data_IF_818175843987
#
_entry.id   IF_818175843987
#
_cell.length_a   1.000
_cell.length_b   1.000
_cell.length_c   1.000
_cell.angle_alpha   90.00
_cell.angle_beta   90.00
_cell.angle_gamma   90.00
#
_symmetry.space_group_name_H-M   'P 1'
#
loop_
_entity.id
_entity.type
_entity.pdbx_description
1 polymer ?
#
# COMPACT_ATOMS: atom_id res chain seq x y z
N UNK A 1 15.54 -48.88 22.55
CA UNK A 1 14.77 -48.12 21.40
C UNK A 1 14.89 -46.98 21.07
N UNK A 2 15.61 -46.07 19.91
CA UNK A 2 16.74 -45.51 19.74
C UNK A 2 15.72 -44.17 19.65
N UNK A 3 15.97 -43.04 20.46
CA UNK A 3 15.26 -41.99 20.42
C UNK A 3 15.50 -41.01 19.19
N UNK A 4 14.65 -40.59 18.71
CA UNK A 4 14.26 -39.58 17.26
C UNK A 4 13.82 -38.70 18.09
N UNK A 5 15.11 -37.70 18.12
CA UNK A 5 15.10 -36.22 18.19
C UNK A 5 14.89 -35.60 16.81
N UNK A 6 13.45 -35.45 16.34
CA UNK A 6 13.08 -34.91 14.76
C UNK A 6 13.28 -33.64 15.19
N UNK A 7 14.64 -32.94 15.11
CA UNK A 7 14.51 -31.36 15.24
C UNK A 7 13.76 -30.74 14.46
N UNK A 8 12.23 -30.86 14.87
CA UNK A 8 11.64 -29.21 14.32
C UNK A 8 11.82 -27.85 14.69
N UNK A 9 13.09 -27.44 13.82
CA UNK A 9 13.95 -26.08 14.06
C UNK A 9 14.47 -25.84 12.94
N UNK A 10 14.06 -25.72 11.70
CA UNK A 10 15.20 -24.90 10.33
C UNK A 10 13.80 -24.11 9.84
N UNK A 11 12.32 -24.61 9.25
CA UNK A 11 11.19 -24.12 8.82
C UNK A 11 11.18 -23.05 8.59
N UNK A 12 11.30 -22.20 9.43
CA UNK A 12 10.66 -20.81 10.07
C UNK A 12 11.58 -19.44 9.36
N UNK A 13 12.61 -19.76 8.99
CA UNK A 13 13.54 -18.30 8.93
C UNK A 13 13.47 -18.59 7.38
N UNK A 14 12.90 -18.98 6.67
CA UNK A 14 13.48 -19.28 5.00
C UNK A 14 12.32 -17.57 4.33
N UNK A 15 11.39 -17.00 5.30
CA UNK A 15 10.63 -16.13 5.05
C UNK A 15 10.18 -15.00 5.78
N UNK A 16 11.10 -15.28 6.98
CA UNK A 16 10.73 -14.12 8.02
C UNK A 16 10.88 -12.75 7.57
N UNK A 17 12.21 -12.67 7.22
CA UNK A 17 12.77 -10.91 6.28
C UNK A 17 11.93 -10.66 5.46
N UNK A 18 11.38 -11.83 4.40
CA UNK A 18 9.97 -11.16 3.22
C UNK A 18 8.57 -11.26 4.34
N UNK A 19 8.27 -11.77 4.98
CA UNK A 19 6.72 -11.59 5.86
C UNK A 19 7.55 -9.63 6.71
N UNK A 20 8.21 -9.89 7.08
CA UNK A 20 8.38 -8.52 7.52
C UNK A 20 8.70 -7.59 6.61
N UNK A 21 9.21 -7.38 5.11
CA UNK A 21 9.28 -6.77 4.41
C UNK A 21 8.14 -6.62 3.46
N UNK A 22 7.13 -7.65 3.16
CA UNK A 22 5.87 -7.47 2.89
C UNK A 22 4.75 -6.54 3.79
N UNK A 23 5.09 -7.00 5.53
CA UNK A 23 3.73 -6.24 6.26
C UNK A 23 4.60 -4.59 6.54
N UNK A 24 5.97 -4.06 6.39
CA UNK A 24 6.48 -2.61 6.55
C UNK A 24 6.28 -1.88 5.01
N UNK A 25 6.04 -2.35 3.81
CA UNK A 25 5.36 -2.50 2.97
C UNK A 25 3.93 -2.10 2.49
N UNK A 26 2.98 -2.58 3.21
CA UNK A 26 1.80 -2.55 3.52
C UNK A 26 1.34 -1.59 4.23
N UNK A 27 2.45 -1.63 5.71
CA UNK A 27 2.47 0.03 6.54
C UNK A 27 2.67 1.11 5.79
N UNK A 28 3.68 1.24 5.10
CA UNK A 28 4.16 2.19 4.20
C UNK A 28 2.50 2.55 3.40
N UNK A 29 2.07 1.61 2.42
CA UNK A 29 1.30 1.86 1.85
C UNK A 29 -0.09 2.40 2.32
N UNK A 30 -0.84 2.00 3.37
CA UNK A 30 -1.94 2.72 4.36
C UNK A 30 -1.12 3.95 4.43
N UNK A 31 -0.21 4.34 5.35
CA UNK A 31 0.39 5.42 5.69
C UNK A 31 0.06 6.50 4.98
N UNK A 32 0.88 6.30 3.52
CA UNK A 32 0.61 7.29 2.27
C UNK A 32 -0.78 6.88 1.84
N UNK A 33 -1.78 6.37 1.56
CA UNK A 33 -3.10 5.95 1.30
C UNK A 33 -4.03 7.19 1.91
N UNK A 34 -3.65 7.36 3.69
CA UNK A 34 -4.64 7.81 4.67
C UNK A 34 -4.11 9.28 4.44
N UNK A 35 -2.62 9.44 4.40
CA UNK A 35 -2.31 10.73 4.03
C UNK A 35 -2.38 11.63 2.49
N UNK A 36 -3.28 10.85 1.59
CA UNK A 36 -3.36 11.15 0.03
C UNK A 36 -4.88 11.91 0.10
N UNK A 37 -5.86 10.77 1.38
CA UNK A 37 -6.94 11.03 1.30
C UNK A 37 -7.28 12.06 2.39
N UNK A 38 -6.58 12.42 3.38
CA UNK A 38 -6.62 13.49 3.81
C UNK A 38 -6.30 14.78 3.30
N UNK A 39 -5.32 15.19 2.85
CA UNK A 39 -4.96 15.76 1.96
C UNK A 39 -5.78 16.24 0.62
N UNK A 40 -6.19 15.38 0.22
CA UNK A 40 -7.27 15.40 -0.72
C UNK A 40 -8.97 16.09 -0.34
N UNK A 41 -9.17 15.64 1.12
CA UNK A 41 -10.60 15.96 2.12
C UNK A 41 -10.03 17.36 1.98
N UNK A 42 -9.05 17.58 2.89
CA UNK A 42 -8.96 19.17 3.06
C UNK A 42 -9.30 20.62 2.43
N UNK A 43 -8.23 19.79 1.05
CA UNK A 43 -8.43 20.68 -0.53
C UNK A 43 -10.04 20.84 -0.49
N UNK A 44 -10.90 19.73 -0.61
CA UNK A 44 -12.45 19.82 -1.07
C UNK A 44 -13.33 20.34 0.40
N UNK A 45 -12.89 20.56 1.33
CA UNK A 45 -13.52 20.72 2.59
C UNK A 45 -13.21 22.39 2.29
N UNK A 46 -12.12 22.65 1.59
CA UNK A 46 -11.65 24.38 1.61
C UNK A 46 -12.70 24.84 0.15
N UNK A 47 -13.28 24.18 -0.59
CA UNK A 47 -13.93 24.29 -1.80
C UNK A 47 -14.66 25.60 -2.63
N UNK A 48 -14.39 26.43 -2.10
CA UNK A 48 -14.76 27.99 -2.29
C UNK A 48 -13.49 29.22 -2.39
N UNK A 49 -12.44 28.28 -2.02
CA UNK A 49 -11.38 29.42 -2.27
C UNK A 49 -10.41 28.35 -3.45
N UNK A 50 -9.81 28.77 -4.62
CA UNK A 50 -8.60 28.60 -5.51
C UNK A 50 -7.96 29.16 -4.80
N UNK A 51 -6.83 28.99 -4.22
CA UNK A 51 -5.38 29.10 -3.51
C UNK A 51 -4.28 28.35 -3.60
N UNK A 52 -3.00 29.32 -3.36
CA UNK A 52 -1.83 28.38 -3.81
C UNK A 52 -2.02 26.94 -2.70
N UNK A 53 -2.76 27.10 -1.96
CA UNK A 53 -2.23 26.35 -0.68
C UNK A 53 -3.70 24.69 -0.86
N UNK A 54 -4.74 24.97 -1.29
CA UNK A 54 -5.29 24.04 -1.96
C UNK A 54 -4.90 23.26 -3.12
N UNK A 55 -4.40 23.87 -4.18
CA UNK A 55 -3.60 23.79 -5.48
C UNK A 55 -2.30 22.96 -4.67
N UNK A 56 -1.55 23.28 -3.68
CA UNK A 56 -0.76 22.31 -3.33
C UNK A 56 -1.04 21.05 -2.56
N UNK A 57 -2.06 20.70 -1.55
CA UNK A 57 -2.72 19.77 -1.13
C UNK A 57 -3.08 18.79 -2.21
N UNK A 58 -3.82 19.14 -3.41
CA UNK A 58 -4.33 18.19 -4.17
C UNK A 58 -2.71 17.49 -5.00
N UNK A 59 -1.99 18.91 -5.13
CA UNK A 59 -0.85 18.16 -5.55
C UNK A 59 -0.15 17.15 -5.08
N UNK A 60 0.01 17.21 -3.64
CA UNK A 60 0.67 16.48 -2.86
C UNK A 60 0.04 15.11 -2.43
N UNK A 61 -1.84 14.92 -2.56
CA UNK A 61 -2.33 14.12 -2.01
C UNK A 61 -2.31 13.31 -3.54
N UNK A 62 -2.14 13.57 -4.55
CA UNK A 62 -1.80 12.67 -5.94
C UNK A 62 -0.45 12.09 -6.04
N UNK A 63 0.86 12.47 -5.56
CA UNK A 63 1.65 12.20 -5.22
C UNK A 63 1.97 10.92 -4.40
N UNK A 64 0.81 11.02 -2.64
CA UNK A 64 0.92 10.41 -2.53
C UNK A 64 0.11 8.99 -2.86
N UNK A 65 -1.36 9.70 -3.36
CA UNK A 65 -1.90 8.22 -3.88
C UNK A 65 -1.05 7.19 -4.77
N UNK A 66 -0.28 8.31 -5.25
CA UNK A 66 1.00 7.02 -6.47
C UNK A 66 2.03 6.36 -6.04
N UNK A 67 2.56 7.19 -4.89
CA UNK A 67 3.46 5.90 -3.69
C UNK A 67 2.39 5.25 -2.96
N UNK A 68 1.31 5.36 -2.51
CA UNK A 68 0.29 4.26 -1.93
C UNK A 68 0.31 3.35 -3.00
N UNK A 69 0.07 3.31 -4.01
CA UNK A 69 -0.24 2.91 -5.31
C UNK A 69 0.75 2.06 -5.47
N UNK A 70 2.27 2.31 -5.95
CA UNK A 70 3.04 1.46 -6.38
C UNK A 70 3.56 0.63 -4.86
N UNK A 71 3.26 1.13 -3.25
CA UNK A 71 3.09 0.45 -2.14
C UNK A 71 2.03 -1.52 -2.83
N UNK A 72 1.11 -0.91 -3.05
CA UNK A 72 0.10 -2.17 -3.14
C UNK A 72 0.23 -3.35 -4.48
N UNK A 73 0.97 -2.28 -5.37
CA UNK A 73 1.30 -3.12 -6.44
C UNK A 73 2.41 -4.12 -6.26
N UNK A 74 3.15 -3.62 -5.08
CA UNK A 74 4.45 -4.44 -4.86
C UNK A 74 4.46 -5.39 -3.66
N UNK A 75 3.09 -5.39 -3.38
CA UNK A 75 2.42 -5.91 -2.03
C UNK A 75 1.92 -7.36 -3.16
N UNK A 76 1.28 -6.99 -4.30
CA UNK A 76 0.74 -7.90 -5.02
C UNK A 76 1.95 -9.39 -5.55
N UNK A 77 3.32 -8.44 -5.87
CA UNK A 77 4.31 -9.01 -6.61
C UNK A 77 5.03 -10.13 -5.65
N UNK A 78 5.38 -9.41 -4.38
CA UNK A 78 5.55 -9.85 -3.13
C UNK A 78 4.92 -10.82 -2.42
N UNK A 79 3.95 -11.32 -2.63
CA UNK A 79 2.86 -12.04 -2.14
C UNK A 79 3.19 -13.58 -3.20
N UNK A 80 3.46 -13.22 -4.31
CA UNK A 80 3.35 -14.67 -5.36
C UNK A 80 4.74 -14.95 -5.43
N UNK A 81 6.04 -13.92 -5.10
CA UNK A 81 7.03 -14.39 -4.77
C UNK A 81 7.36 -15.25 -3.71
N UNK A 82 6.65 -14.50 -2.58
CA UNK A 82 6.66 -15.81 -1.32
C UNK A 82 6.06 -16.90 -1.57
N UNK A 83 4.61 -16.98 -2.50
CA UNK A 83 4.07 -18.38 -2.80
C UNK A 83 5.14 -19.81 -3.42
N UNK A 84 5.87 -18.61 -4.16
CA UNK A 84 7.02 -19.40 -5.21
C UNK A 84 8.60 -20.04 -4.40
N UNK A 85 8.89 -18.99 -3.92
CA UNK A 85 10.47 -19.01 -2.84
C UNK A 85 10.40 -19.68 -1.57
N UNK A 86 9.15 -19.37 -0.77
CA UNK A 86 9.32 -19.66 0.68
C UNK A 86 8.43 -21.56 0.19
N UNK A 87 9.57 -22.00 1.18
CA UNK A 87 9.19 -23.65 1.29
C UNK A 87 7.95 -23.95 2.34
N UNK A 88 7.90 -23.00 3.38
CA UNK A 88 6.71 -23.19 4.28
C UNK A 88 6.36 -21.47 5.20
N UNK A 89 5.93 -20.65 4.71
CA UNK A 89 5.67 -18.81 4.93
C UNK A 89 4.86 -19.35 5.94
N UNK A 90 4.93 -18.56 7.29
CA UNK A 90 3.98 -18.14 8.63
C UNK A 90 2.91 -17.65 7.67
N UNK A 91 1.95 -18.34 7.41
CA UNK A 91 1.09 -17.52 7.02
C UNK A 91 -0.17 -16.31 7.94
N UNK A 92 0.25 -17.25 9.08
CA UNK A 92 -0.52 -16.62 10.33
C UNK A 92 0.30 -15.48 10.77
N UNK A 93 1.90 -14.57 10.07
CA UNK A 93 2.03 -13.39 10.61
C UNK A 93 1.62 -12.38 9.40
N UNK A 94 1.01 -13.08 8.02
CA UNK A 94 0.73 -11.54 6.67
C UNK A 94 -0.47 -11.35 7.16
N UNK A 95 -1.30 -10.12 7.58
CA UNK A 95 -1.87 -9.41 7.34
C UNK A 95 -2.37 -9.40 5.95
N UNK A 96 -1.73 -9.11 4.66
CA UNK A 96 -2.25 -9.27 3.38
C UNK A 96 -2.64 -10.20 2.61
N UNK A 97 -3.40 -9.76 2.05
CA UNK A 97 -3.66 -10.81 0.54
C UNK A 97 -3.68 -10.64 -0.39
N UNK A 98 -3.24 -11.00 -1.84
CA UNK A 98 -4.01 -10.09 -3.42
C UNK A 98 -5.05 -9.62 -3.67
N UNK A 99 -6.49 -9.96 -2.70
CA UNK A 99 -7.33 -9.59 -2.86
C UNK A 99 -7.45 -8.20 -2.17
N UNK A 100 -7.04 -8.43 -0.96
CA UNK A 100 -6.48 -6.76 -0.18
C UNK A 100 -5.88 -5.92 -0.79
N UNK A 101 -4.40 -5.97 -1.63
CA UNK A 101 -3.92 -5.42 -1.99
C UNK A 101 -4.42 -5.10 -3.34
N UNK A 102 -4.85 -5.57 -4.50
CA UNK A 102 -5.46 -5.30 -5.52
C UNK A 102 -7.01 -4.55 -5.35
N UNK A 103 -7.80 -4.29 -3.79
CA UNK A 103 -8.52 -3.51 -3.66
C UNK A 103 -8.02 -2.32 -3.66
N UNK A 104 -7.35 -1.97 -2.64
CA UNK A 104 -6.47 -1.14 -2.62
C UNK A 104 -5.89 -0.30 -3.70
N UNK A 105 -5.09 -0.61 -4.66
CA UNK A 105 -4.65 -0.12 -5.80
C UNK A 105 -5.79 -0.24 -7.12
N UNK A 106 -7.11 -0.52 -7.27
CA UNK A 106 -8.05 0.05 -7.40
C UNK A 106 -9.10 1.07 -7.08
N UNK A 107 -9.22 1.34 -5.52
CA UNK A 107 -9.42 2.14 -5.03
C UNK A 107 -8.54 3.76 -5.57
N UNK A 108 -7.59 3.28 -5.53
CA UNK A 108 -7.02 4.07 -5.57
C UNK A 108 -6.63 4.64 -7.06
N UNK A 109 -6.71 4.30 -7.86
CA UNK A 109 -6.89 4.31 -9.25
C UNK A 109 -8.28 4.91 -9.64
N UNK A 110 -8.96 4.64 -9.11
CA UNK A 110 -10.61 5.60 -9.08
C UNK A 110 -10.22 6.90 -8.57
N UNK A 111 -9.08 6.79 -7.37
CA UNK A 111 -9.20 8.59 -6.75
C UNK A 111 -8.49 9.32 -7.94
N UNK A 112 -7.19 8.62 -8.51
CA UNK A 112 -6.45 9.23 -9.50
C UNK A 112 -7.23 9.43 -10.76
N UNK A 113 -8.36 8.65 -10.91
CA UNK A 113 -8.74 9.31 -12.36
C UNK A 113 -9.61 10.84 -12.09
N UNK A 114 -10.36 10.89 -10.73
CA UNK A 114 -10.49 12.41 -10.02
C UNK A 114 -9.77 13.53 -10.02
N UNK A 115 -8.57 12.91 -10.40
CA UNK A 115 -7.91 14.26 -9.82
C UNK A 115 -7.48 15.33 -10.97
N UNK A 116 -7.32 14.78 -11.80
CA UNK A 116 -6.94 15.42 -13.16
C UNK A 116 -8.49 16.97 -13.16
N UNK A 117 -9.74 16.52 -13.07
CA UNK A 117 -11.13 17.02 -12.48
C UNK A 117 -10.82 18.20 -11.70
N UNK A 118 -9.76 17.31 -10.19
CA UNK A 118 -10.04 18.45 -8.77
C UNK A 118 -8.77 19.53 -9.49
N UNK A 119 -7.62 19.12 -9.92
CA UNK A 119 -6.58 19.74 -10.59
C UNK A 119 -6.76 21.21 -11.36
N UNK A 120 -7.99 20.40 -12.37
CA UNK A 120 -8.54 22.07 -13.24
C UNK A 120 -9.26 22.52 -12.34
N UNK A 121 -10.51 22.49 -11.61
CA UNK A 121 -10.57 22.87 -11.02
C UNK A 121 -10.55 24.22 -10.15
N UNK A 122 -9.51 23.19 -9.06
CA UNK A 122 -8.64 24.17 -8.46
C UNK A 122 -7.39 24.97 -8.37
N UNK A 123 -6.57 24.44 -9.52
CA UNK A 123 -5.25 24.66 -9.76
C UNK A 123 -5.43 25.39 -11.72
N UNK A 124 -6.40 25.30 -11.90
CA UNK A 124 -6.25 25.83 -13.54
C UNK A 124 -5.71 25.43 -14.31
N UNK A 125 -5.62 24.05 -14.12
CA UNK A 125 -4.61 22.98 -15.27
C UNK A 125 -5.63 22.37 -15.79
#
# INVERSE_FOLDING_TARGET
MLLLIASAGVAAADCEDRIHALEGMMQDGLGDLTAAQNLTEEALHRSNTTDLETCNFLRTGKERFDKAKAHFEQCVDSLEDMLTRCKAPDWSKVSASPELCQTRVSEIDHELTLMPHRLTRFCGQ
#
